data_IF_838144707475
#
_entry.id   IF_838144707475
#
_cell.length_a   1.000
_cell.length_b   1.000
_cell.length_c   1.000
_cell.angle_alpha   90.00
_cell.angle_beta   90.00
_cell.angle_gamma   90.00
#
_symmetry.space_group_name_H-M   'P 1'
#
loop_
_entity.id
_entity.type
_entity.pdbx_description
1 polymer ?
#
# COMPACT_ATOMS: atom_id res chain seq x y z
N UNK A 1 6.59 -12.18 -3.57
CA UNK A 1 6.04 -11.06 -3.17
C UNK A 1 6.27 -9.75 -4.25
N UNK A 2 5.60 -9.10 -4.79
CA UNK A 2 5.44 -7.84 -5.35
C UNK A 2 5.29 -7.04 -4.68
N UNK A 3 5.85 -6.01 -4.03
CA UNK A 3 5.23 -4.81 -3.36
C UNK A 3 5.59 -3.88 -3.96
N UNK A 4 4.59 -2.37 -3.84
CA UNK A 4 5.03 -0.89 -4.05
C UNK A 4 4.91 -0.26 -2.70
N UNK A 5 5.56 0.72 -2.65
CA UNK A 5 5.83 1.42 -1.47
C UNK A 5 5.41 2.83 -2.35
N UNK A 6 4.73 3.62 -1.60
CA UNK A 6 3.96 4.73 -1.96
C UNK A 6 4.35 6.38 -1.26
N UNK A 7 5.29 6.96 -1.54
CA UNK A 7 6.06 7.84 -0.29
C UNK A 7 6.63 9.04 -0.55
N UNK A 8 5.83 10.30 -0.69
CA UNK A 8 7.22 11.56 -1.07
C UNK A 8 7.91 11.63 -0.37
N UNK A 9 8.36 11.31 1.12
CA UNK A 9 9.39 11.41 1.83
C UNK A 9 10.73 10.31 1.22
N UNK A 10 11.71 10.64 0.71
CA UNK A 10 12.52 10.03 0.23
C UNK A 10 13.40 9.08 1.10
N UNK A 11 13.52 9.94 2.53
CA UNK A 11 14.01 9.04 3.37
C UNK A 11 13.43 7.47 3.65
N UNK A 12 12.13 7.97 4.28
CA UNK A 12 10.97 7.29 4.49
C UNK A 12 11.13 6.18 4.00
N UNK A 13 10.55 6.41 2.04
CA UNK A 13 10.28 5.35 0.98
C UNK A 13 11.63 4.63 0.89
N UNK A 14 13.12 4.75 1.22
CA UNK A 14 13.96 4.39 0.63
C UNK A 14 14.23 3.26 2.11
N UNK A 15 13.96 3.77 3.48
CA UNK A 15 13.67 2.18 4.63
C UNK A 15 12.95 1.66 3.87
N UNK A 16 11.62 1.96 4.06
CA UNK A 16 10.40 1.08 3.70
C UNK A 16 10.78 -0.03 2.57
N UNK A 17 11.31 0.69 1.22
CA UNK A 17 11.75 -0.05 0.35
C UNK A 17 12.66 -1.24 0.51
N UNK A 18 14.12 -0.72 1.57
CA UNK A 18 14.82 -1.50 2.43
C UNK A 18 14.50 -2.70 2.79
N UNK A 19 13.85 -2.45 3.94
CA UNK A 19 12.82 -3.23 4.45
C UNK A 19 11.80 -4.43 3.50
N UNK A 20 11.01 -4.53 2.97
CA UNK A 20 10.01 -4.97 2.22
C UNK A 20 11.30 -5.77 1.03
N UNK A 21 12.02 -5.13 0.34
CA UNK A 21 12.95 -5.85 -0.59
C UNK A 21 14.03 -7.27 -0.05
N UNK A 22 13.48 -7.27 1.67
CA UNK A 22 14.54 -8.45 2.20
C UNK A 22 13.26 -9.49 1.69
N UNK A 23 11.47 -9.40 1.67
CA UNK A 23 11.13 -10.36 1.31
C UNK A 23 10.47 -10.94 -0.13
N UNK A 24 11.13 -9.57 -0.95
CA UNK A 24 10.92 -9.56 -2.30
C UNK A 24 10.82 -8.53 -3.34
N UNK A 25 9.82 -8.19 -4.31
CA UNK A 25 10.14 -7.57 -5.55
C UNK A 25 9.66 -6.73 -4.85
N UNK A 26 10.61 -4.79 -4.84
CA UNK A 26 9.67 -3.67 -4.45
C UNK A 26 9.88 -2.74 -5.45
N UNK A 27 8.94 -1.92 -5.65
CA UNK A 27 8.88 -0.99 -6.19
C UNK A 27 8.80 0.59 -5.83
N UNK A 28 8.93 1.52 -5.44
CA UNK A 28 8.36 2.65 -5.24
C UNK A 28 8.22 3.84 -6.00
N UNK A 29 7.13 4.39 -5.70
CA UNK A 29 6.66 5.95 -6.24
C UNK A 29 6.87 6.87 -5.25
N UNK A 30 6.90 8.11 -5.77
CA UNK A 30 6.31 9.70 -4.70
C UNK A 30 5.44 10.58 -5.10
N UNK A 31 4.26 9.64 -5.20
CA UNK A 31 2.92 10.49 -5.21
C UNK A 31 2.01 9.16 -5.81
N UNK A 32 0.78 9.66 -5.51
CA UNK A 32 -0.40 8.62 -5.71
C UNK A 32 -0.89 8.54 -7.13
N UNK A 33 -0.55 9.53 -7.92
CA UNK A 33 -0.57 9.33 -9.66
C UNK A 33 0.07 8.31 -9.79
N UNK A 34 1.49 8.33 -9.59
CA UNK A 34 2.40 7.71 -10.16
C UNK A 34 2.03 5.58 -9.43
N UNK A 35 1.59 6.04 -8.35
CA UNK A 35 1.07 5.07 -7.92
C UNK A 35 -0.07 4.40 -8.30
N UNK A 36 -0.92 4.74 -8.48
CA UNK A 36 -1.89 4.09 -9.77
C UNK A 36 -1.62 3.77 -11.04
N UNK A 37 -1.26 4.49 -11.04
CA UNK A 37 -0.28 4.34 -13.11
C UNK A 37 0.91 2.78 -12.92
N UNK A 38 1.37 2.69 -12.11
CA UNK A 38 2.25 1.73 -11.92
C UNK A 38 1.89 0.40 -11.06
N UNK A 39 0.34 0.59 -10.39
CA UNK A 39 -0.61 -0.39 -10.18
C UNK A 39 -1.07 -0.99 -11.57
N UNK A 40 -1.50 -0.51 -12.47
CA UNK A 40 -2.33 -0.43 -13.63
C UNK A 40 -1.58 -1.21 -14.79
N UNK A 41 -0.55 -0.82 -15.03
CA UNK A 41 1.27 -1.44 -15.52
C UNK A 41 1.19 -2.69 -15.46
N UNK A 42 1.04 -3.00 -13.89
CA UNK A 42 1.86 -3.91 -12.89
C UNK A 42 0.64 -5.24 -13.71
N UNK A 43 -0.68 -4.79 -13.34
CA UNK A 43 -1.64 -6.26 -14.27
C UNK A 43 -2.05 -5.82 -15.15
N UNK A 44 -1.94 -5.27 -16.20
CA UNK A 44 -1.56 -5.30 -17.92
C UNK A 44 -0.25 -6.17 -18.18
N UNK A 45 1.07 -6.35 -17.41
CA UNK A 45 2.01 -6.90 -17.62
C UNK A 45 1.67 -8.21 -16.82
N UNK A 46 0.52 -8.87 -16.75
CA UNK A 46 0.27 -9.76 -15.69
C UNK A 46 1.10 -10.15 -14.36
N UNK A 47 2.09 -9.09 -14.04
CA UNK A 47 2.68 -8.70 -12.89
C UNK A 47 2.16 -8.34 -11.66
N UNK A 48 0.56 -8.85 -11.29
CA UNK A 48 0.26 -7.53 -10.56
C UNK A 48 1.00 -7.51 -9.16
N UNK A 49 0.54 -6.66 -8.07
CA UNK A 49 1.80 -6.10 -6.90
C UNK A 49 0.29 -6.95 -6.15
N UNK A 50 1.31 -7.81 -4.80
CA UNK A 50 0.54 -8.36 -3.62
C UNK A 50 0.07 -7.62 -2.57
N UNK A 51 1.16 -6.61 -2.63
CA UNK A 51 1.12 -5.61 -1.31
C UNK A 51 1.31 -3.94 -1.69
N UNK A 52 0.83 -3.05 -1.32
CA UNK A 52 1.04 -1.51 -1.41
C UNK A 52 1.00 -0.54 0.21
N UNK A 53 2.23 -0.34 0.34
CA UNK A 53 2.35 0.05 1.49
C UNK A 53 2.74 2.02 0.95
N UNK A 54 1.19 2.53 1.72
CA UNK A 54 0.56 3.58 1.53
C UNK A 54 0.51 4.35 1.93
N UNK A 55 1.28 5.61 2.10
CA UNK A 55 1.49 6.71 2.98
C UNK A 55 0.05 8.03 2.77
N UNK A 56 -0.50 8.29 4.06
CA UNK A 56 -2.15 9.19 4.16
C UNK A 56 -1.66 10.45 3.38
N UNK A 57 -0.51 11.06 3.79
CA UNK A 57 0.02 12.28 3.59
C UNK A 57 0.80 12.74 2.49
N UNK A 58 0.62 12.59 1.40
CA UNK A 58 1.32 13.33 0.26
C UNK A 58 0.14 14.18 -0.72
N UNK A 59 1.27 15.15 -1.49
CA UNK A 59 0.58 16.04 -2.07
C UNK A 59 -0.31 15.96 -3.30
N UNK A 60 -0.99 16.63 -3.88
CA UNK A 60 -1.54 16.14 -5.36
C UNK A 60 -3.04 15.43 -5.06
N UNK A 61 -2.39 14.00 -4.52
CA UNK A 61 -3.57 13.10 -4.40
C UNK A 61 -3.30 11.58 -3.47
N UNK A 62 -3.52 12.55 -2.43
CA UNK A 62 -3.28 11.88 -1.01
C UNK A 62 -3.70 10.09 -1.07
N UNK A 63 -3.14 9.58 0.40
CA UNK A 63 -3.48 8.06 0.82
C UNK A 63 -4.80 7.30 0.26
N UNK A 64 -6.14 8.20 0.81
CA UNK A 64 -7.41 8.11 0.59
C UNK A 64 -8.03 7.63 -0.62
N UNK A 65 -7.28 8.57 -1.47
CA UNK A 65 -7.17 8.96 -2.83
C UNK A 65 -6.93 7.72 -3.67
N UNK A 66 -5.66 7.00 -3.68
CA UNK A 66 -4.81 6.15 -4.36
C UNK A 66 -5.46 5.21 -3.31
N UNK A 67 -6.23 4.51 -2.51
CA UNK A 67 -7.03 3.73 -2.15
C UNK A 67 -8.08 3.58 -3.06
N UNK A 68 -9.08 4.39 -3.16
CA UNK A 68 -10.62 4.23 -3.52
C UNK A 68 -10.23 3.82 -5.16
N UNK A 69 -9.06 4.63 -5.97
CA UNK A 69 -8.96 4.28 -6.73
C UNK A 69 -8.21 3.09 -6.97
N UNK A 70 -7.66 2.20 -6.60
CA UNK A 70 -7.25 1.08 -6.22
C UNK A 70 -8.31 0.10 -6.23
N UNK A 71 -9.14 0.54 -5.38
CA UNK A 71 -10.24 -0.41 -5.28
C UNK A 71 -11.22 -1.00 -6.22
N UNK A 72 -11.49 0.78 -6.89
CA UNK A 72 -12.16 0.90 -8.03
C UNK A 72 -11.59 -0.02 -9.48
N UNK A 73 -10.59 0.37 -9.77
CA UNK A 73 -9.87 -0.41 -10.56
C UNK A 73 -10.13 -2.23 -10.89
N UNK A 74 -10.22 -2.38 -9.23
CA UNK A 74 -10.33 -3.60 -9.08
C UNK A 74 -11.52 -4.38 -9.54
N UNK A 75 -12.67 -3.55 -8.76
CA UNK A 75 -14.02 -3.78 -9.17
C UNK A 75 -14.22 -3.61 -11.08
N UNK A 76 -13.76 -2.86 -11.49
CA UNK A 76 -14.30 -2.79 -12.84
C UNK A 76 -13.37 -3.88 -13.77
N UNK A 77 -12.20 -4.67 -13.51
CA UNK A 77 -11.55 -5.57 -13.83
C UNK A 77 -11.93 -6.85 -13.12
N UNK A 78 -12.78 -6.65 -11.97
CA UNK A 78 -13.46 -7.56 -11.99
C UNK A 78 -12.52 -9.00 -10.65
N UNK A 79 -11.46 -8.34 -10.38
CA UNK A 79 -10.90 -8.99 -8.91
C UNK A 79 -11.46 -9.78 -8.27
N UNK A 80 -10.86 -11.04 -8.20
CA UNK A 80 -11.50 -12.04 -7.06
C UNK A 80 -11.63 -10.95 -4.94
N UNK A 81 -12.06 -11.37 -4.71
CA UNK A 81 -11.76 -10.88 -3.25
C UNK A 81 -10.44 -11.40 -2.75
N UNK A 82 -9.94 -12.88 -2.56
CA UNK A 82 -9.03 -13.33 -2.78
C UNK A 82 -7.55 -12.89 -3.27
N UNK A 83 -7.73 -12.49 -4.49
CA UNK A 83 -6.42 -11.70 -5.41
C UNK A 83 -6.46 -10.35 -5.07
N UNK A 84 -7.47 -9.72 -4.55
CA UNK A 84 -6.95 -8.07 -4.26
C UNK A 84 -5.79 -7.99 -3.49
N UNK A 85 -5.05 -6.57 -4.26
CA UNK A 85 -3.69 -6.11 -3.81
C UNK A 85 -4.35 -6.19 -1.77
N UNK A 86 -3.09 -6.28 -0.93
CA UNK A 86 -2.81 -5.79 0.33
C UNK A 86 -2.44 -4.54 0.84
N UNK A 87 -3.60 -3.70 1.02
CA UNK A 87 -2.99 -2.23 0.91
C UNK A 87 -2.87 -1.60 2.74
N UNK A 88 -1.70 -1.71 3.13
CA UNK A 88 -1.18 -0.92 4.61
C UNK A 88 -1.01 0.11 4.32
N UNK A 89 -2.29 0.63 5.37
CA UNK A 89 -2.19 2.53 5.32
C UNK A 89 -1.32 3.02 6.24
N UNK A 90 -0.14 4.50 6.51
CA UNK A 90 0.56 4.75 6.90
C UNK A 90 0.23 6.16 7.17
N UNK A 91 0.45 6.24 8.66
CA UNK A 91 0.09 7.91 9.08
C UNK A 91 0.46 8.17 10.39
N UNK A 92 1.27 9.34 10.34
CA UNK A 92 1.61 10.34 11.74
C UNK A 92 0.62 10.54 12.17
N UNK A 93 -0.63 10.44 11.77
CA UNK A 93 -1.72 10.92 12.57
C UNK A 93 -2.61 9.75 12.93
N UNK A 94 -2.83 8.97 14.19
CA UNK A 94 -4.09 8.23 13.97
C UNK A 94 -5.24 8.73 14.84
N UNK A 95 -6.08 9.31 14.00
CA UNK A 95 -7.37 9.90 14.47
C UNK A 95 -8.31 8.95 14.02
N UNK A 96 -8.93 8.26 15.32
CA UNK A 96 -9.75 7.74 14.74
C UNK A 96 -11.14 7.62 13.68
N UNK A 97 -11.36 8.75 13.10
CA UNK A 97 -12.46 9.54 12.47
C UNK A 97 -11.69 9.03 10.68
N UNK A 98 -9.72 8.87 10.48
CA UNK A 98 -9.30 9.12 9.68
C UNK A 98 -9.35 7.35 9.36
N UNK A 99 -9.24 6.65 10.77
CA UNK A 99 -9.18 5.11 10.64
C UNK A 99 -10.72 4.30 9.50
N UNK A 100 -11.33 4.83 10.36
CA UNK A 100 -12.67 4.70 10.24
C UNK A 100 -13.21 5.06 8.79
N UNK A 101 -12.53 6.03 7.96
CA UNK A 101 -12.81 5.89 6.44
C UNK A 101 -11.91 5.50 5.43
N UNK A 102 -10.26 4.82 5.94
CA UNK A 102 -9.87 4.35 5.64
C UNK A 102 -10.13 2.38 5.22
N UNK A 103 -10.94 1.93 6.50
CA UNK A 103 -11.29 0.56 6.38
C UNK A 103 -13.11 0.76 5.28
N UNK A 104 -13.33 1.73 5.25
CA UNK A 104 -14.54 2.13 4.89
C UNK A 104 -14.36 1.63 3.39
N UNK A 105 -13.00 2.24 2.75
CA UNK A 105 -12.35 2.23 1.30
C UNK A 105 -11.65 1.03 1.40
N UNK A 106 -11.68 0.27 2.63
CA UNK A 106 -11.50 -0.96 2.23
C UNK A 106 -9.93 -1.28 2.17
N UNK A 107 -9.33 -0.33 3.17
CA UNK A 107 -7.68 -0.55 3.01
C UNK A 107 -7.66 -2.10 4.05
N UNK A 108 -6.25 -2.39 4.00
CA UNK A 108 -6.20 -3.94 4.56
C UNK A 108 -5.77 -3.77 6.16
N UNK A 109 -4.79 -2.80 6.01
CA UNK A 109 -4.32 -2.65 7.58
C UNK A 109 -4.03 -0.83 7.75
N UNK A 110 -4.30 -0.68 8.95
CA UNK A 110 -3.46 0.67 8.94
C UNK A 110 -3.01 0.98 9.86
N UNK A 111 -1.42 1.52 10.38
CA UNK A 111 -0.27 1.61 11.22
C UNK A 111 -0.34 3.06 11.12
N UNK A 112 0.11 2.83 12.21
CA UNK A 112 0.80 4.69 12.86
C UNK A 112 2.14 4.34 12.42
N UNK A 113 2.75 6.23 12.25
CA UNK A 113 3.96 6.21 11.61
C UNK A 113 4.74 6.82 13.39
N UNK A 114 6.13 6.12 13.86
CA UNK A 114 7.28 5.72 12.99
C UNK A 114 6.98 3.85 13.29
N UNK A 115 7.18 3.25 12.00
CA UNK A 115 6.75 1.99 11.69
C UNK A 115 7.72 1.44 12.46
N UNK A 116 6.99 0.86 13.20
CA UNK A 116 7.59 -0.27 14.18
C UNK A 116 7.86 -1.91 13.03
N UNK A 117 9.13 -2.11 13.27
CA UNK A 117 9.25 -3.16 12.08
C UNK A 117 9.04 -4.78 12.38
N UNK A 118 8.86 -4.92 13.86
CA UNK A 118 8.23 -6.28 14.21
C UNK A 118 7.14 -6.24 14.44
N UNK A 119 6.03 -4.96 14.61
CA UNK A 119 4.94 -5.55 14.12
C UNK A 119 4.39 -5.31 12.74
N UNK A 120 5.09 -4.72 11.63
CA UNK A 120 5.02 -4.86 10.47
C UNK A 120 5.23 -6.75 9.93
N UNK A 121 6.45 -7.07 10.23
CA UNK A 121 6.53 -8.03 10.11
C UNK A 121 5.38 -9.10 10.34
N UNK A 122 4.96 -9.40 11.49
CA UNK A 122 4.07 -9.65 12.18
C UNK A 122 2.54 -9.73 11.14
N UNK A 123 2.65 -8.58 10.77
CA UNK A 123 1.28 -8.39 10.16
C UNK A 123 1.07 -8.99 8.78
N UNK A 124 2.53 -8.75 7.73
CA UNK A 124 2.93 -9.52 6.19
C UNK A 124 2.73 -11.22 6.80
N UNK A 125 3.25 -11.37 7.84
CA UNK A 125 2.78 -12.86 8.52
C UNK A 125 1.70 -13.35 8.43
N UNK A 126 0.40 -12.27 8.57
CA UNK A 126 -0.90 -12.53 9.20
C UNK A 126 -1.52 -12.83 7.72
N UNK A 127 -1.23 -11.55 6.24
CA UNK A 127 -1.48 -11.61 5.58
C UNK A 127 -0.97 -12.98 4.62
N UNK A 128 -0.11 -13.64 4.85
CA UNK A 128 0.05 -14.24 4.36
C UNK A 128 1.03 -14.67 2.90
N UNK A 129 1.72 -13.19 3.53
CA UNK A 129 2.73 -12.16 2.12
C UNK A 129 4.19 -12.83 2.64
N UNK A 130 4.58 -13.43 3.66
CA UNK A 130 5.69 -14.10 3.97
C UNK A 130 5.78 -15.08 5.04
N UNK A 131 6.62 -15.48 5.20
CA UNK A 131 6.80 -16.76 5.79
C UNK A 131 7.18 -16.38 7.83
#
# INVERSE_FOLDING_TARGET
>A
MKALVVEDDYASRKFMMNYISKYGECDGTVDGAEAVEAYMMAMEEGEPYDLICLDVMMPVMDGYQVLKSIREIERQKGVLEEEKVKIIMMTALSEERNVKTAFELECTVYCAKPVNLDKLHNVLVKLGLVE
#
